data_IF_970712596679
#
_entry.id   IF_970712596679
#
_cell.length_a   1.000
_cell.length_b   1.000
_cell.length_c   1.000
_cell.angle_alpha   90.00
_cell.angle_beta   90.00
_cell.angle_gamma   90.00
#
_symmetry.space_group_name_H-M   'P 1'
#
loop_
_entity.id
_entity.type
_entity.pdbx_description
1 polymer ?
#
# COMPACT_ATOMS: atom_id res chain seq x y z
N UNK A 1 -5.02 -14.04 -18.25
CA UNK A 1 -4.01 -15.20 -17.11
C UNK A 1 -4.07 -13.97 -16.13
N UNK A 2 -5.25 -15.14 -15.20
CA UNK A 2 -5.67 -14.44 -13.82
C UNK A 2 -4.61 -14.75 -13.27
N UNK A 3 -4.66 -13.53 -12.07
CA UNK A 3 -3.94 -13.16 -10.79
C UNK A 3 -4.09 -13.95 -9.79
N UNK A 4 -2.74 -14.41 -9.04
CA UNK A 4 -2.63 -15.72 -8.02
C UNK A 4 -3.60 -15.37 -6.73
N UNK A 5 -4.47 -16.00 -6.46
CA UNK A 5 -5.37 -15.46 -5.03
C UNK A 5 -4.92 -16.13 -4.43
N UNK A 6 -4.31 -17.17 -4.17
CA UNK A 6 -4.26 -17.85 -2.68
C UNK A 6 -2.75 -18.75 -2.79
N UNK A 7 -2.12 -18.80 -3.81
CA UNK A 7 -0.43 -19.24 -3.32
C UNK A 7 0.41 -18.03 -4.98
N UNK A 8 1.28 -17.94 -3.77
CA UNK A 8 2.47 -17.42 -4.70
C UNK A 8 2.86 -18.05 -5.98
N UNK A 9 2.86 -17.76 -7.13
CA UNK A 9 3.22 -17.62 -8.21
C UNK A 9 4.51 -18.23 -8.57
N UNK A 10 5.14 -19.64 -9.01
CA UNK A 10 6.47 -20.23 -9.12
C UNK A 10 7.39 -19.34 -9.70
N UNK A 11 6.91 -19.07 -10.89
CA UNK A 11 7.85 -18.07 -11.88
C UNK A 11 7.62 -16.87 -11.81
N UNK A 12 8.52 -15.65 -11.81
CA UNK A 12 8.61 -14.82 -11.63
C UNK A 12 7.77 -14.26 -13.39
N UNK A 13 7.03 -12.94 -13.56
CA UNK A 13 6.99 -12.50 -14.98
C UNK A 13 7.23 -10.85 -15.12
N UNK A 14 7.69 -10.40 -15.96
CA UNK A 14 8.23 -9.20 -16.21
C UNK A 14 7.32 -7.76 -16.15
N UNK A 15 8.03 -6.84 -15.62
CA UNK A 15 7.56 -5.88 -14.60
C UNK A 15 6.31 -4.77 -14.97
N UNK A 16 6.65 -4.62 -15.99
CA UNK A 16 5.64 -4.16 -16.58
C UNK A 16 4.14 -4.96 -16.95
N UNK A 17 4.72 -5.82 -17.50
CA UNK A 17 3.14 -7.67 -17.20
C UNK A 17 2.52 -6.97 -15.74
N UNK A 18 3.69 -6.95 -14.81
CA UNK A 18 2.70 -7.40 -13.86
C UNK A 18 1.91 -6.21 -13.39
N UNK A 19 2.82 -4.72 -13.53
CA UNK A 19 2.13 -3.64 -13.31
C UNK A 19 0.65 -3.41 -13.59
N UNK A 20 0.88 -3.44 -14.89
CA UNK A 20 -0.37 -3.53 -15.94
C UNK A 20 -1.60 -4.80 -15.65
N UNK A 21 -1.59 -5.69 -14.79
CA UNK A 21 -2.03 -6.79 -14.58
C UNK A 21 -2.86 -6.52 -13.16
N UNK A 22 -2.22 -5.86 -12.27
CA UNK A 22 -2.40 -5.11 -10.77
C UNK A 22 -3.20 -3.96 -11.45
N UNK A 23 -2.94 -2.85 -11.92
CA UNK A 23 -3.48 -1.69 -12.59
C UNK A 23 -4.68 -2.27 -13.30
N UNK A 24 -5.28 -3.16 -14.14
CA UNK A 24 -6.72 -3.47 -14.96
C UNK A 24 -7.59 -3.89 -13.48
N UNK A 25 -7.18 -4.53 -12.84
CA UNK A 25 -7.76 -5.41 -11.44
C UNK A 25 -8.48 -3.93 -10.95
N UNK A 26 -7.12 -3.10 -10.55
CA UNK A 26 -8.17 -1.88 -9.57
C UNK A 26 -9.13 -0.86 -10.18
N UNK A 27 -9.23 -1.10 -11.78
CA UNK A 27 -10.22 -0.26 -12.50
C UNK A 27 -11.78 -0.71 -11.92
N UNK A 28 -11.76 -1.52 -11.67
CA UNK A 28 -13.20 -2.12 -10.85
C UNK A 28 -13.19 -1.50 -9.63
N UNK A 29 -12.75 -0.33 -9.40
CA UNK A 29 -12.99 0.46 -7.59
C UNK A 29 -12.98 1.74 -8.23
N UNK A 30 -14.21 1.98 -7.49
CA UNK A 30 -15.08 3.28 -8.01
C UNK A 30 -14.47 4.30 -7.95
N UNK A 31 -14.06 5.94 -8.66
CA UNK A 31 -13.73 6.94 -8.25
C UNK A 31 -13.86 7.59 -6.79
N UNK A 32 -12.92 7.24 -6.23
CA UNK A 32 -12.39 8.08 -4.72
C UNK A 32 -13.33 9.04 -4.30
N UNK A 33 -13.28 10.02 -5.40
CA UNK A 33 -13.59 11.49 -5.41
C UNK A 33 -15.88 11.52 -5.34
N UNK A 34 -15.71 10.19 -5.82
CA UNK A 34 -17.71 10.29 -5.81
C UNK A 34 -17.85 9.46 -4.28
N UNK A 35 -16.81 8.76 -3.80
CA UNK A 35 -17.11 8.70 -1.87
C UNK A 35 -17.70 9.49 -1.11
N UNK A 36 -18.99 9.42 -0.90
CA UNK A 36 -19.38 10.53 0.00
C UNK A 36 -19.57 9.29 1.67
N UNK A 37 -19.33 8.71 1.81
CA UNK A 37 -19.83 7.62 2.85
C UNK A 37 -18.67 7.36 3.52
N UNK A 38 -17.24 8.09 3.22
CA UNK A 38 -15.57 8.03 3.91
C UNK A 38 -15.71 9.23 4.75
N UNK A 39 -14.97 9.48 5.92
CA UNK A 39 -14.37 10.36 6.26
C UNK A 39 -12.75 10.57 6.08
N UNK A 40 -12.44 9.50 5.46
CA UNK A 40 -11.34 10.04 4.97
C UNK A 40 -10.56 11.17 3.86
N UNK A 41 -9.57 11.66 3.57
CA UNK A 41 -8.96 12.54 2.69
C UNK A 41 -9.21 11.77 1.49
N UNK A 42 -10.03 11.91 0.18
CA UNK A 42 -9.72 11.56 -1.58
C UNK A 42 -9.12 12.28 -2.31
N UNK A 43 -8.52 13.42 -1.87
CA UNK A 43 -7.48 14.67 -2.69
C UNK A 43 -6.60 15.47 -1.89
N UNK A 44 -5.33 15.35 -2.59
CA UNK A 44 -4.30 15.92 -2.12
C UNK A 44 -3.89 16.70 -3.01
N UNK A 45 -3.15 17.70 -3.46
CA UNK A 45 -2.25 19.14 -3.80
C UNK A 45 -1.40 17.92 -4.85
N UNK A 46 -0.42 18.35 -5.68
CA UNK A 46 0.00 17.57 -6.80
C UNK A 46 1.54 17.67 -5.62
N UNK A 47 1.86 18.77 -5.07
CA UNK A 47 2.73 18.73 -4.55
C UNK A 47 3.06 18.13 -2.53
N UNK A 48 1.73 17.96 -2.69
CA UNK A 48 1.57 16.79 -1.16
C UNK A 48 2.27 15.20 -1.53
N UNK A 49 1.28 15.08 -3.09
CA UNK A 49 1.39 13.90 -3.21
C UNK A 49 2.92 13.78 -4.02
N UNK A 50 3.76 14.67 -4.07
CA UNK A 50 5.25 14.30 -4.95
C UNK A 50 6.11 14.64 -3.34
N UNK A 51 5.49 15.26 -1.78
CA UNK A 51 6.52 15.33 -0.74
C UNK A 51 6.16 13.12 -0.58
N UNK A 52 5.07 12.87 -0.63
CA UNK A 52 4.05 11.49 0.20
C UNK A 52 5.43 10.52 -0.43
N UNK A 53 5.60 10.61 -1.96
CA UNK A 53 6.21 9.72 -2.81
C UNK A 53 7.35 9.44 -2.72
N UNK A 54 8.40 10.83 -2.07
CA UNK A 54 9.74 11.20 -2.42
C UNK A 54 9.75 10.47 -0.53
N UNK A 55 9.08 10.58 0.70
CA UNK A 55 9.18 10.35 2.19
C UNK A 55 8.52 8.73 2.30
N UNK A 56 8.35 8.07 1.11
CA UNK A 56 7.97 6.44 1.55
C UNK A 56 8.60 5.56 2.04
N UNK A 57 9.66 5.42 1.74
CA UNK A 57 10.91 4.51 2.10
C UNK A 57 11.02 5.50 4.01
N UNK A 58 11.05 6.44 4.19
CA UNK A 58 11.30 6.91 5.33
C UNK A 58 10.49 6.73 6.09
N UNK A 59 8.76 6.72 5.88
CA UNK A 59 7.55 6.86 6.93
C UNK A 59 7.72 4.62 7.25
N UNK A 60 8.23 4.14 5.78
CA UNK A 60 8.66 2.59 6.43
C UNK A 60 9.42 2.27 7.58
N UNK A 61 10.37 2.83 7.65
CA UNK A 61 11.44 2.44 8.29
C UNK A 61 10.59 3.00 10.01
N UNK A 62 10.06 3.95 10.30
CA UNK A 62 9.33 4.66 11.47
C UNK A 62 8.58 3.96 11.47
N UNK A 63 7.51 3.39 10.47
CA UNK A 63 6.58 2.05 11.08
C UNK A 63 7.15 1.14 11.41
N UNK A 64 8.25 0.12 10.79
CA UNK A 64 8.88 -0.59 11.18
C UNK A 64 9.62 -0.49 13.04
N UNK A 65 10.19 0.70 13.26
CA UNK A 65 10.47 0.48 14.76
C UNK A 65 9.28 1.21 15.74
N UNK A 66 7.86 1.02 15.38
CA UNK A 66 6.90 1.50 16.25
C UNK A 66 6.74 -0.28 16.49
N UNK A 67 6.52 -1.13 15.31
CA UNK A 67 6.34 -2.66 15.60
C UNK A 67 7.53 -3.01 16.42
N UNK A 68 8.88 -2.78 16.36
CA UNK A 68 9.81 -3.62 17.24
C UNK A 68 9.88 -3.10 18.68
N UNK A 69 9.36 -1.94 18.35
CA UNK A 69 8.90 -1.27 20.06
C UNK A 69 7.56 -2.04 20.65
N UNK A 70 6.90 -2.51 20.39
CA UNK A 70 5.93 -2.61 20.34
C UNK A 70 5.98 -4.32 21.14
N UNK A 71 6.40 -4.89 19.81
CA UNK A 71 6.77 -6.10 20.54
C UNK A 71 7.69 -6.44 21.71
N UNK A 72 8.62 -5.53 21.88
CA UNK A 72 9.54 -5.33 23.38
C UNK A 72 9.18 -4.85 24.42
N UNK A 73 7.58 -4.41 24.48
CA UNK A 73 6.75 -3.91 25.65
C UNK A 73 6.07 -4.73 25.93
N UNK A 74 5.64 -6.03 25.28
CA UNK A 74 4.77 -7.19 25.54
C UNK A 74 5.65 -8.11 26.22
N UNK A 75 6.71 -8.37 25.84
CA UNK A 75 7.26 -9.22 26.02
C UNK A 75 8.13 -8.94 27.56
N UNK A 76 8.65 -7.67 28.11
CA UNK A 76 8.96 -7.19 29.31
C UNK A 76 7.74 -6.80 30.23
N UNK A 77 6.27 -7.35 30.10
CA UNK A 77 5.28 -7.58 30.49
C UNK A 77 4.61 -9.04 31.05
N UNK A 78 5.57 -9.69 30.56
CA UNK A 78 4.90 -10.98 31.08
C UNK A 78 6.01 -11.81 31.85
#
# INVERSE_FOLDING_TARGET
MDLPKYKLAQQSIEPRVAYQLVQDEMLDEGNARLNLATFCQTYMEPEAVKLMSQTLEKMRLINRNIQEQLKLKTVAST
#
